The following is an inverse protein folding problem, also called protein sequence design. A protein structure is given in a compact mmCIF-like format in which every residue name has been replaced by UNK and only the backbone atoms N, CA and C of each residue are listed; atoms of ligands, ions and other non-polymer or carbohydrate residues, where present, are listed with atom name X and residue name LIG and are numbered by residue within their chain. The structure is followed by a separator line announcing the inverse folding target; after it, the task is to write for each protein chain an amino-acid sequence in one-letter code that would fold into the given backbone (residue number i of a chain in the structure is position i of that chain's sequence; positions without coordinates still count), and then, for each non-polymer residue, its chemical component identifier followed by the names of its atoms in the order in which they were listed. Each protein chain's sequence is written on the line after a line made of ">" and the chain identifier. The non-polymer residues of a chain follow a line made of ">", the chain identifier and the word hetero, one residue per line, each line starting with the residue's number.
data_IF_245254100506
#
_entry.id   IF_245254100506
#
_cell.length_a   1.000
_cell.length_b   1.000
_cell.length_c   1.000
_cell.angle_alpha   90.00
_cell.angle_beta   90.00
_cell.angle_gamma   90.00
#
_symmetry.space_group_name_H-M   'P 1'
#
loop_
_entity.id
_entity.type
_entity.pdbx_description
1 polymer ?
2 polymer ?
#
# COMPACT_ATOMS: atom_id res chain seq x y z
N UNK A 29 -6.23 -29.69 9.40
CA UNK A 29 -4.92 -29.42 9.99
C UNK A 29 -4.98 -29.43 11.51
N UNK A 30 -3.80 -29.28 12.13
CA UNK A 30 -3.74 -29.22 13.60
C UNK A 30 -4.45 -27.99 14.14
N UNK A 31 -4.28 -26.84 13.49
CA UNK A 31 -4.94 -25.62 13.90
C UNK A 31 -4.07 -24.52 14.51
N UNK A 32 -2.74 -24.71 14.59
CA UNK A 32 -1.88 -23.58 14.93
C UNK A 32 -1.86 -22.46 13.90
N UNK A 33 -3.03 -21.90 13.58
CA UNK A 33 -3.10 -20.68 12.77
C UNK A 33 -3.28 -19.52 13.75
N UNK A 34 -2.15 -18.92 14.13
CA UNK A 34 -2.16 -17.86 15.13
C UNK A 34 -0.94 -16.98 14.91
N UNK A 35 -0.97 -15.82 15.55
CA UNK A 35 0.12 -14.84 15.48
C UNK A 35 0.95 -14.97 16.75
N UNK A 36 2.27 -15.06 16.58
CA UNK A 36 3.16 -15.22 17.72
C UNK A 36 3.14 -13.98 18.61
N UNK A 37 3.30 -14.21 19.92
CA UNK A 37 3.34 -13.10 20.86
C UNK A 37 4.55 -12.20 20.61
N UNK A 38 5.71 -12.79 20.33
CA UNK A 38 6.89 -11.99 20.01
C UNK A 38 6.65 -11.15 18.76
N UNK A 39 5.88 -11.68 17.81
CA UNK A 39 5.53 -10.91 16.63
C UNK A 39 4.73 -9.68 16.98
N UNK A 40 3.71 -9.83 17.85
CA UNK A 40 2.95 -8.67 18.28
C UNK A 40 3.83 -7.66 19.00
N UNK A 41 4.70 -8.16 19.88
CA UNK A 41 5.56 -7.26 20.67
C UNK A 41 6.46 -6.44 19.77
N UNK A 42 7.07 -7.06 18.77
CA UNK A 42 7.93 -6.31 17.85
C UNK A 42 7.10 -5.39 16.96
N UNK A 43 6.00 -5.90 16.40
CA UNK A 43 5.30 -5.18 15.34
C UNK A 43 4.57 -3.97 15.87
N UNK A 44 4.01 -4.05 17.08
CA UNK A 44 3.33 -2.88 17.63
C UNK A 44 4.29 -1.69 17.73
N UNK A 45 5.47 -1.92 18.31
CA UNK A 45 6.45 -0.85 18.46
C UNK A 45 6.96 -0.38 17.10
N UNK A 46 7.27 -1.31 16.19
CA UNK A 46 7.80 -0.93 14.90
C UNK A 46 6.79 -0.09 14.12
N UNK A 47 5.53 -0.53 14.11
CA UNK A 47 4.47 0.17 13.41
C UNK A 47 4.23 1.54 14.02
N UNK A 48 4.23 1.64 15.34
CA UNK A 48 4.05 2.95 15.96
C UNK A 48 5.19 3.89 15.58
N UNK A 49 6.42 3.39 15.57
CA UNK A 49 7.56 4.25 15.22
C UNK A 49 7.46 4.72 13.78
N UNK A 50 7.19 3.81 12.84
CA UNK A 50 7.12 4.24 11.45
C UNK A 50 5.94 5.18 11.24
N UNK A 51 4.83 4.93 11.93
CA UNK A 51 3.66 5.80 11.82
C UNK A 51 3.99 7.22 12.27
N UNK A 52 4.59 7.36 13.47
CA UNK A 52 4.86 8.69 13.98
C UNK A 52 5.90 9.40 13.10
N UNK A 53 6.94 8.67 12.67
CA UNK A 53 7.94 9.29 11.81
C UNK A 53 7.31 9.77 10.51
N UNK A 54 6.42 8.96 9.94
CA UNK A 54 5.75 9.34 8.71
C UNK A 54 4.89 10.57 8.87
N UNK A 55 4.09 10.62 9.95
CA UNK A 55 3.18 11.76 10.08
C UNK A 55 3.97 13.04 10.28
N UNK A 56 4.97 13.04 11.17
CA UNK A 56 5.74 14.27 11.37
C UNK A 56 6.48 14.67 10.09
N UNK A 57 7.12 13.70 9.42
CA UNK A 57 7.86 14.03 8.22
C UNK A 57 6.99 14.61 7.13
N UNK A 58 5.85 13.97 6.87
CA UNK A 58 4.99 14.42 5.78
C UNK A 58 4.28 15.72 6.13
N UNK A 59 3.89 15.90 7.39
CA UNK A 59 3.30 17.17 7.80
C UNK A 59 4.30 18.30 7.65
N UNK A 60 5.55 18.08 8.05
CA UNK A 60 6.57 19.11 7.88
C UNK A 60 6.83 19.40 6.42
N UNK A 61 6.86 18.36 5.58
CA UNK A 61 7.02 18.58 4.14
C UNK A 61 5.88 19.42 3.57
N UNK A 62 4.64 19.09 3.95
CA UNK A 62 3.50 19.85 3.45
C UNK A 62 3.54 21.29 3.93
N UNK A 63 3.92 21.51 5.20
CA UNK A 63 4.00 22.87 5.72
C UNK A 63 5.07 23.66 4.97
N UNK A 64 6.23 23.04 4.71
CA UNK A 64 7.28 23.71 3.98
C UNK A 64 6.82 24.05 2.56
N UNK A 65 6.10 23.13 1.92
CA UNK A 65 5.57 23.40 0.59
C UNK A 65 4.60 24.57 0.63
N UNK A 66 3.75 24.63 1.67
CA UNK A 66 2.79 25.72 1.78
C UNK A 66 3.49 27.06 1.94
N UNK A 67 4.52 27.11 2.78
CA UNK A 67 5.25 28.36 3.01
C UNK A 67 6.24 28.63 1.88
N UNK A 72 6.85 27.99 -6.34
CA UNK A 72 5.69 27.26 -6.83
C UNK A 72 5.87 26.84 -8.28
N UNK A 73 6.03 25.53 -8.50
CA UNK A 73 6.13 24.98 -9.84
C UNK A 73 5.61 23.55 -9.81
N UNK A 74 5.66 22.89 -10.97
CA UNK A 74 5.12 21.57 -11.13
C UNK A 74 5.68 20.55 -10.16
N UNK A 75 7.01 20.50 -10.00
CA UNK A 75 7.57 19.60 -8.99
C UNK A 75 7.04 19.85 -7.59
N UNK A 76 6.84 21.11 -7.21
CA UNK A 76 6.31 21.41 -5.89
C UNK A 76 4.88 20.89 -5.75
N UNK A 77 4.05 21.08 -6.77
CA UNK A 77 2.67 20.60 -6.71
C UNK A 77 2.65 19.09 -6.61
N UNK A 78 3.47 18.41 -7.41
CA UNK A 78 3.49 16.95 -7.38
C UNK A 78 3.99 16.42 -6.04
N UNK A 79 5.01 17.07 -5.46
CA UNK A 79 5.51 16.65 -4.16
C UNK A 79 4.46 16.90 -3.08
N UNK A 80 3.73 18.00 -3.18
CA UNK A 80 2.65 18.26 -2.22
C UNK A 80 1.56 17.20 -2.33
N UNK A 81 1.19 16.81 -3.55
CA UNK A 81 0.20 15.76 -3.71
C UNK A 81 0.70 14.44 -3.15
N UNK A 82 1.97 14.11 -3.41
CA UNK A 82 2.54 12.89 -2.87
C UNK A 82 2.50 12.90 -1.34
N UNK A 83 2.87 14.02 -0.72
CA UNK A 83 2.87 14.11 0.73
C UNK A 83 1.45 14.01 1.30
N UNK A 84 0.48 14.67 0.65
CA UNK A 84 -0.90 14.63 1.14
C UNK A 84 -1.47 13.22 1.06
N UNK A 85 -1.34 12.58 -0.10
CA UNK A 85 -1.79 11.21 -0.24
C UNK A 85 -1.04 10.27 0.67
N UNK A 86 0.22 10.58 0.95
CA UNK A 86 1.00 9.77 1.87
C UNK A 86 0.45 9.86 3.29
N UNK A 87 0.14 11.08 3.74
CA UNK A 87 -0.47 11.25 5.05
C UNK A 87 -1.77 10.48 5.13
N UNK A 88 -2.59 10.59 4.07
CA UNK A 88 -3.85 9.85 4.04
C UNK A 88 -3.61 8.34 4.13
N UNK A 89 -2.62 7.85 3.39
CA UNK A 89 -2.34 6.42 3.39
C UNK A 89 -1.93 5.94 4.78
N UNK A 90 -1.04 6.68 5.45
CA UNK A 90 -0.61 6.26 6.78
C UNK A 90 -1.78 6.29 7.75
N UNK A 91 -2.54 7.38 7.78
CA UNK A 91 -3.60 7.50 8.76
C UNK A 91 -4.74 6.52 8.48
N UNK A 92 -4.87 6.01 7.26
CA UNK A 92 -5.90 5.01 6.99
C UNK A 92 -5.38 3.59 7.09
N UNK A 93 -4.06 3.38 7.05
CA UNK A 93 -3.48 2.05 7.07
C UNK A 93 -3.02 1.63 8.46
N UNK A 94 -2.14 2.43 9.08
CA UNK A 94 -1.50 2.00 10.33
C UNK A 94 -2.48 1.80 11.47
N UNK A 95 -3.39 2.75 11.77
CA UNK A 95 -4.20 2.58 12.99
C UNK A 95 -5.03 1.31 13.03
N UNK A 96 -5.82 1.05 12.00
CA UNK A 96 -6.69 -0.12 12.01
C UNK A 96 -5.87 -1.41 11.95
N UNK A 97 -4.78 -1.41 11.19
CA UNK A 97 -3.97 -2.62 11.09
C UNK A 97 -3.32 -2.96 12.43
N UNK A 98 -2.82 -1.95 13.16
CA UNK A 98 -2.24 -2.24 14.47
C UNK A 98 -3.33 -2.53 15.49
N UNK A 99 -4.56 -2.07 15.26
CA UNK A 99 -5.67 -2.52 16.10
C UNK A 99 -6.00 -3.98 15.84
N UNK A 100 -5.75 -4.46 14.63
CA UNK A 100 -6.05 -5.84 14.29
C UNK A 100 -5.21 -6.86 15.06
N UNK A 101 -4.16 -6.44 15.76
CA UNK A 101 -3.36 -7.36 16.54
C UNK A 101 -3.89 -7.57 17.95
N UNK A 102 -4.25 -6.48 18.64
CA UNK A 102 -4.67 -6.59 20.04
C UNK A 102 -6.06 -7.18 20.16
N UNK A 103 -6.98 -6.78 19.28
CA UNK A 103 -8.38 -7.18 19.37
C UNK A 103 -8.78 -8.21 18.34
N UNK A 104 -8.35 -8.06 17.09
CA UNK A 104 -8.64 -8.97 15.97
C UNK A 104 -10.10 -9.42 15.98
N UNK A 105 -11.01 -8.46 16.19
CA UNK A 105 -12.43 -8.74 16.20
C UNK A 105 -13.26 -7.80 15.33
N UNK A 106 -12.74 -6.63 14.97
CA UNK A 106 -13.42 -5.65 14.13
C UNK A 106 -14.79 -5.30 14.69
N UNK A 107 -14.86 -4.54 15.79
CA UNK A 107 -16.16 -4.15 16.34
C UNK A 107 -16.80 -2.94 15.65
N UNK A 108 -16.29 -2.54 14.49
CA UNK A 108 -16.77 -1.34 13.82
C UNK A 108 -18.03 -1.66 13.01
N UNK A 109 -18.45 -0.73 12.16
CA UNK A 109 -19.67 -0.89 11.41
C UNK A 109 -19.45 -1.47 10.03
N UNK A 110 -20.56 -1.92 9.43
CA UNK A 110 -20.49 -2.52 8.10
C UNK A 110 -20.04 -1.51 7.03
N UNK A 111 -20.53 -0.28 7.12
CA UNK A 111 -20.17 0.73 6.12
C UNK A 111 -18.69 1.11 6.23
N UNK A 112 -18.17 1.18 7.46
CA UNK A 112 -16.74 1.47 7.62
C UNK A 112 -15.89 0.38 7.01
N UNK A 113 -16.28 -0.88 7.20
CA UNK A 113 -15.58 -2.00 6.55
C UNK A 113 -15.69 -1.91 5.04
N UNK A 114 -16.86 -1.51 4.54
CA UNK A 114 -17.04 -1.36 3.11
C UNK A 114 -16.23 -0.21 2.54
N UNK A 115 -15.88 0.77 3.36
CA UNK A 115 -15.24 2.00 2.89
C UNK A 115 -13.72 2.00 3.01
N UNK A 116 -13.17 1.49 4.12
CA UNK A 116 -11.75 1.66 4.40
C UNK A 116 -10.86 1.11 3.29
N UNK A 117 -11.06 -0.11 2.78
CA UNK A 117 -10.19 -0.58 1.69
C UNK A 117 -10.24 0.30 0.45
N UNK A 118 -11.38 0.92 0.16
CA UNK A 118 -11.47 1.83 -0.98
C UNK A 118 -10.53 3.01 -0.79
N UNK A 119 -10.55 3.62 0.39
CA UNK A 119 -9.67 4.75 0.66
C UNK A 119 -8.21 4.33 0.60
N UNK A 120 -7.90 3.15 1.15
CA UNK A 120 -6.53 2.67 1.14
C UNK A 120 -6.03 2.46 -0.29
N UNK A 121 -6.85 1.82 -1.13
CA UNK A 121 -6.45 1.60 -2.52
C UNK A 121 -6.33 2.92 -3.28
N UNK A 122 -7.23 3.87 -3.01
CA UNK A 122 -7.12 5.18 -3.64
C UNK A 122 -5.82 5.87 -3.26
N UNK A 123 -5.46 5.81 -1.97
CA UNK A 123 -4.21 6.42 -1.52
C UNK A 123 -3.02 5.77 -2.21
N UNK A 124 -3.01 4.44 -2.30
CA UNK A 124 -1.90 3.75 -2.97
C UNK A 124 -1.82 4.18 -4.44
N UNK A 125 -2.98 4.29 -5.10
CA UNK A 125 -2.99 4.67 -6.49
C UNK A 125 -2.44 6.05 -6.72
N UNK A 126 -2.87 7.02 -5.90
CA UNK A 126 -2.36 8.37 -6.08
C UNK A 126 -0.88 8.44 -5.72
N UNK A 127 -0.43 7.63 -4.76
CA UNK A 127 1.00 7.62 -4.44
C UNK A 127 1.83 7.14 -5.62
N UNK A 128 1.45 6.01 -6.22
CA UNK A 128 2.24 5.48 -7.32
C UNK A 128 2.14 6.38 -8.55
N UNK A 129 0.96 6.96 -8.80
CA UNK A 129 0.82 7.86 -9.95
C UNK A 129 1.59 9.16 -9.73
N UNK A 130 1.65 9.66 -8.50
CA UNK A 130 2.48 10.82 -8.21
C UNK A 130 3.95 10.51 -8.42
N UNK A 131 4.39 9.32 -8.04
CA UNK A 131 5.78 8.93 -8.31
C UNK A 131 6.04 8.91 -9.80
N UNK A 132 5.09 8.36 -10.59
CA UNK A 132 5.22 8.36 -12.04
C UNK A 132 5.32 9.77 -12.60
N UNK A 133 4.43 10.66 -12.15
CA UNK A 133 4.43 12.03 -12.65
C UNK A 133 5.71 12.75 -12.27
N UNK A 134 6.23 12.51 -11.05
CA UNK A 134 7.47 13.12 -10.63
C UNK A 134 8.64 12.64 -11.50
N UNK A 135 8.67 11.35 -11.83
CA UNK A 135 9.73 10.85 -12.70
C UNK A 135 9.65 11.49 -14.08
N UNK A 136 8.46 11.60 -14.63
CA UNK A 136 8.31 12.23 -15.96
C UNK A 136 8.74 13.69 -15.90
N UNK A 137 8.37 14.39 -14.83
CA UNK A 137 8.72 15.80 -14.69
C UNK A 137 10.23 15.97 -14.57
N UNK A 138 10.89 15.15 -13.76
CA UNK A 138 12.33 15.23 -13.64
C UNK A 138 13.04 14.86 -14.93
N UNK A 139 12.47 13.98 -15.75
CA UNK A 139 13.02 13.73 -17.07
C UNK A 139 12.90 14.97 -17.95
N UNK A 140 11.71 15.56 -18.00
CA UNK A 140 11.48 16.70 -18.89
C UNK A 140 12.24 17.94 -18.43
N UNK A 141 12.64 18.00 -17.16
CA UNK A 141 13.40 19.13 -16.67
C UNK A 141 14.77 19.21 -17.35
N UNK A 142 15.40 18.06 -17.58
CA UNK A 142 16.74 18.02 -18.16
C UNK A 142 16.71 17.72 -19.66
N UNK A 143 15.63 17.14 -20.17
CA UNK A 143 15.57 16.79 -21.59
C UNK A 143 15.04 17.93 -22.47
N UNK A 144 14.28 18.85 -21.91
CA UNK A 144 13.61 19.90 -22.68
C UNK A 144 13.84 21.26 -22.04
N UNK A 145 15.09 21.55 -21.69
CA UNK A 145 15.45 22.85 -21.13
C UNK A 145 15.11 23.99 -22.09
N UNK A 154 2.17 25.46 -14.83
CA UNK A 154 1.50 24.78 -13.72
C UNK A 154 0.10 24.31 -14.09
N UNK A 155 -0.49 24.90 -15.13
CA UNK A 155 -1.81 24.47 -15.58
C UNK A 155 -1.79 23.03 -16.06
N UNK A 156 -0.75 22.67 -16.82
CA UNK A 156 -0.62 21.28 -17.28
C UNK A 156 -0.44 20.33 -16.10
N UNK A 157 0.34 20.75 -15.10
CA UNK A 157 0.49 19.92 -13.90
C UNK A 157 -0.83 19.78 -13.14
N UNK A 158 -1.64 20.84 -13.09
CA UNK A 158 -2.95 20.72 -12.45
C UNK A 158 -3.88 19.78 -13.21
N UNK A 159 -3.88 19.85 -14.55
CA UNK A 159 -4.72 18.96 -15.34
C UNK A 159 -4.17 17.54 -15.39
N UNK A 160 -2.90 17.34 -15.04
CA UNK A 160 -2.35 16.00 -14.89
C UNK A 160 -2.47 15.48 -13.46
N UNK A 161 -2.74 16.35 -12.49
CA UNK A 161 -3.00 15.93 -11.12
C UNK A 161 -4.46 15.61 -10.87
N UNK A 162 -5.39 16.34 -11.49
CA UNK A 162 -6.80 16.00 -11.40
C UNK A 162 -7.06 14.65 -12.07
N UNK A 163 -6.40 14.40 -13.19
CA UNK A 163 -6.52 13.09 -13.83
C UNK A 163 -6.04 11.98 -12.92
N UNK A 164 -4.93 12.19 -12.21
CA UNK A 164 -4.44 11.19 -11.27
C UNK A 164 -5.47 10.94 -10.17
N UNK A 165 -5.96 12.03 -9.57
CA UNK A 165 -6.85 11.90 -8.42
C UNK A 165 -8.22 11.35 -8.79
N UNK A 166 -8.62 11.44 -10.06
CA UNK A 166 -9.87 10.80 -10.46
C UNK A 166 -9.63 9.37 -10.93
N UNK A 167 -8.51 9.09 -11.60
CA UNK A 167 -8.22 7.73 -12.05
C UNK A 167 -8.06 6.82 -10.84
N UNK A 168 -7.45 7.31 -9.76
CA UNK A 168 -7.26 6.49 -8.58
C UNK A 168 -8.60 6.02 -8.00
N UNK A 169 -9.53 6.95 -7.80
CA UNK A 169 -10.82 6.56 -7.24
C UNK A 169 -11.60 5.71 -8.23
N UNK A 170 -11.48 6.01 -9.52
CA UNK A 170 -12.17 5.20 -10.53
C UNK A 170 -11.70 3.74 -10.44
N UNK A 171 -10.39 3.54 -10.30
CA UNK A 171 -9.85 2.19 -10.23
C UNK A 171 -9.98 1.56 -8.85
N UNK A 172 -10.26 2.34 -7.82
CA UNK A 172 -10.48 1.79 -6.48
C UNK A 172 -11.96 1.56 -6.16
N UNK A 173 -12.86 2.04 -7.01
CA UNK A 173 -14.30 1.84 -6.81
C UNK A 173 -14.66 0.36 -6.62
N UNK A 174 -14.14 -0.59 -7.42
CA UNK A 174 -14.52 -2.00 -7.20
C UNK A 174 -14.24 -2.51 -5.80
N UNK A 175 -13.25 -1.94 -5.12
CA UNK A 175 -12.98 -2.35 -3.75
C UNK A 175 -14.12 -1.98 -2.82
N UNK A 176 -14.76 -0.82 -3.04
CA UNK A 176 -15.75 -0.30 -2.11
C UNK A 176 -17.04 -1.10 -2.11
N UNK A 177 -17.33 -1.85 -3.17
CA UNK A 177 -18.59 -2.60 -3.28
C UNK A 177 -18.40 -4.07 -2.99
N UNK A 178 -17.19 -4.52 -2.65
CA UNK A 178 -16.95 -5.93 -2.42
C UNK A 178 -16.90 -6.34 -0.97
N UNK A 179 -16.17 -5.60 -0.14
CA UNK A 179 -15.99 -5.99 1.25
C UNK A 179 -17.31 -5.96 2.00
N UNK A 180 -17.48 -6.90 2.92
CA UNK A 180 -18.71 -6.97 3.71
C UNK A 180 -18.48 -7.88 4.91
N UNK A 181 -18.94 -7.42 6.06
CA UNK A 181 -18.82 -8.20 7.30
C UNK A 181 -19.80 -9.36 7.26
N UNK A 182 -19.31 -10.56 7.58
CA UNK A 182 -20.15 -11.73 7.73
C UNK A 182 -19.72 -12.47 9.00
N UNK A 183 -20.69 -12.85 9.82
CA UNK A 183 -20.42 -13.49 11.10
C UNK A 183 -20.49 -15.01 10.93
N UNK A 184 -19.33 -15.62 10.66
CA UNK A 184 -19.26 -17.06 10.57
C UNK A 184 -19.10 -17.66 11.96
N UNK A 185 -19.84 -18.73 12.23
CA UNK A 185 -19.85 -19.38 13.54
C UNK A 185 -18.71 -20.39 13.59
N UNK A 186 -17.56 -19.94 14.11
CA UNK A 186 -16.43 -20.84 14.32
C UNK A 186 -16.74 -21.80 15.47
N UNK A 187 -16.05 -22.94 15.47
CA UNK A 187 -16.24 -23.92 16.53
C UNK A 187 -15.61 -23.45 17.83
N UNK A 188 -16.25 -22.48 18.49
CA UNK A 188 -15.77 -21.99 19.76
C UNK A 188 -15.86 -20.49 19.91
N UNK A 189 -16.19 -19.79 18.83
CA UNK A 189 -16.26 -18.34 18.86
C UNK A 189 -17.21 -17.86 17.76
N UNK A 190 -17.64 -16.61 17.87
CA UNK A 190 -18.53 -15.99 16.89
C UNK A 190 -17.73 -14.92 16.16
N UNK A 191 -17.17 -15.27 15.01
CA UNK A 191 -16.30 -14.37 14.28
C UNK A 191 -17.10 -13.25 13.63
N UNK A 192 -16.38 -12.21 13.20
CA UNK A 192 -16.98 -11.04 12.57
C UNK A 192 -16.12 -10.59 11.38
N UNK A 193 -15.72 -11.55 10.54
CA UNK A 193 -14.73 -11.25 9.51
C UNK A 193 -15.28 -10.23 8.53
N UNK A 194 -14.49 -9.19 8.25
CA UNK A 194 -14.80 -8.21 7.20
C UNK A 194 -13.93 -8.60 6.00
N UNK A 195 -14.52 -9.36 5.08
CA UNK A 195 -13.79 -9.97 3.98
C UNK A 195 -14.45 -9.66 2.65
N UNK A 196 -13.77 -10.07 1.58
CA UNK A 196 -14.33 -9.99 0.23
C UNK A 196 -15.21 -11.20 -0.03
N UNK A 197 -16.52 -10.99 -0.02
CA UNK A 197 -17.45 -12.12 0.00
C UNK A 197 -17.30 -12.98 -1.25
N UNK A 198 -17.12 -14.30 -1.09
CA UNK A 198 -17.03 -15.15 -2.28
C UNK A 198 -18.28 -15.14 -3.14
N UNK A 199 -19.46 -15.00 -2.54
CA UNK A 199 -20.72 -14.92 -3.25
C UNK A 199 -21.26 -13.50 -3.13
N UNK A 200 -21.45 -12.84 -4.27
CA UNK A 200 -21.93 -11.47 -4.33
C UNK A 200 -22.88 -11.34 -5.50
N UNK A 201 -23.52 -10.17 -5.60
CA UNK A 201 -24.59 -9.97 -6.58
C UNK A 201 -24.03 -9.72 -7.97
N UNK A 202 -23.22 -8.67 -8.13
CA UNK A 202 -22.75 -8.26 -9.44
C UNK A 202 -21.83 -9.32 -10.05
N UNK A 203 -21.99 -9.55 -11.35
CA UNK A 203 -21.16 -10.52 -12.05
C UNK A 203 -19.76 -9.98 -12.34
N UNK A 204 -19.67 -8.70 -12.71
CA UNK A 204 -18.37 -8.09 -12.94
C UNK A 204 -17.51 -8.12 -11.68
N UNK A 205 -18.15 -8.00 -10.51
CA UNK A 205 -17.40 -8.06 -9.26
C UNK A 205 -16.79 -9.45 -9.06
N UNK A 206 -17.53 -10.50 -9.39
CA UNK A 206 -16.98 -11.85 -9.32
C UNK A 206 -15.83 -12.01 -10.31
N UNK A 207 -16.01 -11.49 -11.53
CA UNK A 207 -14.96 -11.60 -12.53
C UNK A 207 -13.69 -10.88 -12.06
N UNK A 208 -13.85 -9.73 -11.42
CA UNK A 208 -12.70 -8.99 -10.93
C UNK A 208 -12.04 -9.73 -9.76
N UNK A 209 -12.84 -10.17 -8.79
CA UNK A 209 -12.31 -10.90 -7.65
C UNK A 209 -11.59 -12.18 -8.08
N UNK A 210 -11.90 -12.70 -9.27
CA UNK A 210 -11.16 -13.85 -9.78
C UNK A 210 -9.66 -13.56 -9.88
N UNK A 211 -9.28 -12.35 -10.29
CA UNK A 211 -7.89 -12.00 -10.54
C UNK A 211 -7.54 -10.65 -9.92
N UNK A 212 -8.18 -10.34 -8.78
CA UNK A 212 -7.87 -9.11 -8.08
C UNK A 212 -6.40 -9.02 -7.72
N UNK A 213 -5.81 -10.10 -7.21
CA UNK A 213 -4.41 -10.07 -6.83
C UNK A 213 -3.52 -9.79 -8.03
N UNK A 214 -3.80 -10.44 -9.17
CA UNK A 214 -3.00 -10.20 -10.37
C UNK A 214 -3.11 -8.76 -10.84
N UNK A 215 -4.34 -8.23 -10.91
CA UNK A 215 -4.52 -6.86 -11.38
C UNK A 215 -3.86 -5.87 -10.44
N UNK A 216 -4.03 -6.06 -9.13
CA UNK A 216 -3.40 -5.19 -8.15
C UNK A 216 -1.90 -5.21 -8.29
N UNK A 217 -1.31 -6.41 -8.34
CA UNK A 217 0.14 -6.52 -8.51
C UNK A 217 0.58 -5.78 -9.76
N UNK A 218 -0.05 -6.07 -10.90
CA UNK A 218 0.33 -5.45 -12.16
C UNK A 218 0.29 -3.93 -12.03
N UNK A 219 -0.91 -3.37 -11.82
CA UNK A 219 -1.06 -1.93 -11.92
C UNK A 219 -0.30 -1.17 -10.84
N UNK A 220 -0.19 -1.72 -9.63
CA UNK A 220 0.41 -0.95 -8.54
C UNK A 220 1.89 -1.25 -8.33
N UNK A 221 2.45 -2.27 -8.99
CA UNK A 221 3.89 -2.50 -8.90
C UNK A 221 4.58 -2.42 -10.24
N UNK A 222 4.13 -3.20 -11.24
CA UNK A 222 4.91 -3.32 -12.46
C UNK A 222 4.88 -2.04 -13.28
N UNK A 223 3.68 -1.47 -13.49
CA UNK A 223 3.58 -0.25 -14.28
C UNK A 223 4.34 0.92 -13.66
N UNK A 224 4.13 1.28 -12.38
CA UNK A 224 4.89 2.41 -11.84
C UNK A 224 6.39 2.16 -11.78
N UNK A 225 6.80 0.97 -11.34
CA UNK A 225 8.22 0.66 -11.26
C UNK A 225 8.87 0.70 -12.64
N UNK A 226 8.26 0.03 -13.62
CA UNK A 226 8.84 -0.02 -14.95
C UNK A 226 8.90 1.36 -15.59
N UNK A 227 7.82 2.13 -15.47
CA UNK A 227 7.80 3.45 -16.09
C UNK A 227 8.82 4.37 -15.42
N UNK A 228 8.88 4.34 -14.09
CA UNK A 228 9.85 5.17 -13.37
C UNK A 228 11.27 4.78 -13.77
N UNK A 229 11.57 3.49 -13.82
CA UNK A 229 12.92 3.06 -14.17
C UNK A 229 13.29 3.46 -15.59
N UNK A 230 12.36 3.27 -16.54
CA UNK A 230 12.63 3.64 -17.92
C UNK A 230 12.87 5.13 -18.07
N UNK A 231 12.00 5.95 -17.44
CA UNK A 231 12.14 7.39 -17.56
C UNK A 231 13.42 7.88 -16.90
N UNK A 232 13.77 7.33 -15.73
CA UNK A 232 15.00 7.75 -15.07
C UNK A 232 16.23 7.28 -15.83
N UNK A 233 16.18 6.09 -16.44
CA UNK A 233 17.31 5.63 -17.24
C UNK A 233 17.53 6.53 -18.44
N UNK A 234 16.45 6.87 -19.16
CA UNK A 234 16.60 7.79 -20.28
C UNK A 234 17.06 9.16 -19.81
N UNK A 235 16.57 9.61 -18.65
CA UNK A 235 17.00 10.88 -18.08
C UNK A 235 18.50 10.90 -17.81
N UNK A 236 19.01 9.86 -17.15
CA UNK A 236 20.44 9.80 -16.86
C UNK A 236 21.26 9.69 -18.13
N UNK A 237 20.75 8.95 -19.13
CA UNK A 237 21.46 8.88 -20.41
C UNK A 237 21.52 10.26 -21.08
N UNK A 238 20.43 11.02 -21.01
CA UNK A 238 20.44 12.36 -21.58
C UNK A 238 21.42 13.27 -20.85
N UNK A 239 21.46 13.19 -19.52
CA UNK A 239 22.35 14.08 -18.78
C UNK A 239 23.81 13.78 -19.07
N UNK A 240 24.21 12.51 -18.96
CA UNK A 240 25.60 12.13 -19.12
C UNK A 240 26.00 12.09 -20.60
N UNK A 257 26.64 15.51 -11.70
CA UNK A 257 25.78 14.76 -12.60
C UNK A 257 25.50 13.35 -12.08
N UNK A 258 26.57 12.58 -11.86
CA UNK A 258 26.40 11.19 -11.44
C UNK A 258 25.66 11.09 -10.12
N UNK A 259 25.75 12.13 -9.28
CA UNK A 259 25.06 12.12 -7.99
C UNK A 259 23.55 12.02 -8.20
N UNK A 260 23.02 12.79 -9.16
CA UNK A 260 21.58 12.77 -9.41
C UNK A 260 21.17 11.42 -9.97
N UNK A 261 21.98 10.84 -10.84
CA UNK A 261 21.68 9.52 -11.41
C UNK A 261 21.61 8.47 -10.31
N UNK A 262 22.62 8.41 -9.45
CA UNK A 262 22.60 7.45 -8.36
C UNK A 262 21.45 7.73 -7.40
N UNK A 263 21.09 9.00 -7.21
CA UNK A 263 19.98 9.33 -6.33
C UNK A 263 18.67 8.78 -6.87
N UNK A 264 18.37 9.04 -8.14
CA UNK A 264 17.08 8.58 -8.69
C UNK A 264 17.05 7.06 -8.76
N UNK A 265 18.17 6.43 -9.12
CA UNK A 265 18.16 4.97 -9.20
C UNK A 265 18.02 4.34 -7.82
N UNK A 266 18.67 4.91 -6.80
CA UNK A 266 18.50 4.39 -5.45
C UNK A 266 17.08 4.60 -4.95
N UNK A 267 16.45 5.71 -5.34
CA UNK A 267 15.05 5.93 -4.98
C UNK A 267 14.15 4.86 -5.60
N UNK A 268 14.37 4.56 -6.88
CA UNK A 268 13.56 3.54 -7.55
C UNK A 268 13.77 2.17 -6.90
N UNK A 269 15.03 1.84 -6.59
CA UNK A 269 15.32 0.56 -5.95
C UNK A 269 14.67 0.48 -4.58
N UNK A 270 14.70 1.58 -3.81
CA UNK A 270 14.07 1.60 -2.50
C UNK A 270 12.57 1.39 -2.63
N UNK A 271 11.95 2.07 -3.58
CA UNK A 271 10.51 1.90 -3.82
C UNK A 271 10.19 0.43 -4.11
N UNK A 272 10.92 -0.17 -5.05
CA UNK A 272 10.63 -1.55 -5.42
C UNK A 272 10.83 -2.50 -4.25
N UNK A 273 11.94 -2.34 -3.52
CA UNK A 273 12.25 -3.25 -2.41
C UNK A 273 11.23 -3.10 -1.28
N UNK A 274 10.77 -1.88 -1.01
CA UNK A 274 9.84 -1.67 0.08
C UNK A 274 8.39 -1.96 -0.31
N UNK A 275 8.09 -2.06 -1.60
CA UNK A 275 6.72 -2.37 -2.01
C UNK A 275 6.53 -3.81 -2.47
N UNK A 276 7.62 -4.55 -2.68
CA UNK A 276 7.49 -5.94 -3.14
C UNK A 276 6.74 -6.86 -2.17
N UNK A 277 7.05 -6.89 -0.87
CA UNK A 277 6.55 -8.00 -0.03
C UNK A 277 5.03 -8.13 0.05
N UNK A 278 4.28 -7.03 0.02
CA UNK A 278 2.83 -7.14 0.07
C UNK A 278 2.30 -7.89 -1.15
N UNK A 279 2.77 -7.50 -2.34
CA UNK A 279 2.36 -8.17 -3.57
C UNK A 279 2.85 -9.61 -3.58
N UNK A 280 4.06 -9.85 -3.06
CA UNK A 280 4.56 -11.22 -2.97
C UNK A 280 3.66 -12.08 -2.09
N UNK A 281 3.24 -11.56 -0.94
CA UNK A 281 2.38 -12.31 -0.04
C UNK A 281 1.02 -12.58 -0.67
N UNK A 282 0.43 -11.58 -1.33
CA UNK A 282 -0.86 -11.79 -1.99
C UNK A 282 -0.74 -12.83 -3.10
N UNK A 283 0.32 -12.75 -3.89
CA UNK A 283 0.51 -13.70 -4.99
C UNK A 283 0.70 -15.10 -4.44
N UNK A 284 1.49 -15.24 -3.37
CA UNK A 284 1.69 -16.55 -2.77
C UNK A 284 0.39 -17.12 -2.21
N UNK A 285 -0.41 -16.30 -1.54
CA UNK A 285 -1.70 -16.76 -1.05
C UNK A 285 -2.59 -17.18 -2.22
N UNK A 286 -2.49 -16.49 -3.35
CA UNK A 286 -3.32 -16.81 -4.50
C UNK A 286 -2.91 -18.14 -5.13
N UNK A 287 -1.62 -18.36 -5.34
CA UNK A 287 -1.17 -19.44 -6.20
C UNK A 287 -0.66 -20.67 -5.44
N UNK A 288 -0.07 -20.49 -4.26
CA UNK A 288 0.55 -21.60 -3.54
C UNK A 288 -0.35 -22.19 -2.46
N UNK A 289 -1.55 -21.65 -2.26
CA UNK A 289 -2.49 -22.23 -1.31
C UNK A 289 -3.23 -23.39 -1.96
N UNK A 290 -3.24 -24.54 -1.29
CA UNK A 290 -3.86 -25.74 -1.81
C UNK A 290 -5.00 -26.17 -0.90
N UNK A 291 -5.61 -27.30 -1.23
CA UNK A 291 -6.78 -27.77 -0.52
C UNK A 291 -6.58 -29.11 0.19
N UNK A 292 -5.58 -29.90 -0.20
CA UNK A 292 -5.40 -31.23 0.36
C UNK A 292 -3.93 -31.49 0.71
N UNK A 293 -3.32 -30.53 1.40
CA UNK A 293 -2.01 -30.72 2.01
C UNK A 293 -2.07 -30.29 3.47
N UNK A 294 -1.65 -31.14 4.41
CA UNK A 294 -1.73 -30.76 5.83
C UNK A 294 -0.88 -29.55 6.19
N UNK A 295 0.14 -29.23 5.39
CA UNK A 295 1.00 -28.09 5.68
C UNK A 295 0.31 -26.76 5.47
N UNK A 296 -0.89 -26.75 4.85
CA UNK A 296 -1.50 -25.49 4.44
C UNK A 296 -1.52 -24.47 5.59
N UNK A 297 -1.98 -24.90 6.76
CA UNK A 297 -2.10 -23.99 7.90
C UNK A 297 -0.78 -23.31 8.19
N UNK A 298 0.30 -24.09 8.31
CA UNK A 298 1.61 -23.49 8.56
C UNK A 298 1.92 -22.44 7.51
N UNK A 299 1.74 -22.79 6.23
CA UNK A 299 1.95 -21.82 5.17
C UNK A 299 1.12 -20.58 5.42
N UNK A 300 -0.18 -20.75 5.65
CA UNK A 300 -1.03 -19.59 5.92
C UNK A 300 -0.49 -18.80 7.09
N UNK A 301 -0.12 -19.48 8.17
CA UNK A 301 0.46 -18.77 9.31
C UNK A 301 1.67 -17.96 8.86
N UNK A 302 2.61 -18.61 8.15
CA UNK A 302 3.76 -17.88 7.64
C UNK A 302 3.32 -16.71 6.79
N UNK A 303 2.32 -16.91 5.93
CA UNK A 303 1.81 -15.81 5.11
C UNK A 303 1.49 -14.61 5.97
N UNK A 304 0.72 -14.81 7.05
CA UNK A 304 0.38 -13.70 7.92
C UNK A 304 1.63 -12.94 8.33
N UNK A 305 2.64 -13.67 8.82
CA UNK A 305 3.91 -13.06 9.19
C UNK A 305 4.38 -12.16 8.06
N UNK A 306 4.65 -12.77 6.90
CA UNK A 306 5.18 -11.99 5.78
C UNK A 306 4.26 -10.83 5.48
N UNK A 307 2.95 -11.08 5.44
CA UNK A 307 2.01 -10.04 5.07
C UNK A 307 2.19 -8.83 5.96
N UNK A 308 2.21 -9.04 7.27
CA UNK A 308 2.31 -7.90 8.17
C UNK A 308 3.61 -7.15 7.92
N UNK A 309 4.71 -7.89 7.76
CA UNK A 309 6.00 -7.23 7.53
C UNK A 309 5.87 -6.29 6.35
N UNK A 310 5.25 -6.78 5.27
CA UNK A 310 5.06 -5.93 4.11
C UNK A 310 4.44 -4.60 4.48
N UNK A 311 3.25 -4.65 5.11
CA UNK A 311 2.55 -3.42 5.40
C UNK A 311 3.45 -2.47 6.18
N UNK A 312 4.20 -3.00 7.16
CA UNK A 312 5.09 -2.15 7.93
C UNK A 312 6.02 -1.38 7.02
N UNK A 313 6.86 -2.11 6.29
CA UNK A 313 7.81 -1.36 5.49
C UNK A 313 7.18 -0.84 4.21
N UNK A 314 5.94 -1.22 3.91
CA UNK A 314 5.20 -0.45 2.91
C UNK A 314 5.12 0.99 3.34
N UNK A 315 4.69 1.24 4.57
CA UNK A 315 4.70 2.60 5.10
C UNK A 315 6.10 3.18 5.09
N UNK A 316 7.11 2.32 5.20
CA UNK A 316 8.49 2.81 5.15
C UNK A 316 8.76 3.49 3.81
N UNK A 317 8.36 2.86 2.71
CA UNK A 317 8.47 3.51 1.42
C UNK A 317 7.76 4.85 1.45
N UNK A 318 6.59 4.88 2.10
CA UNK A 318 5.86 6.11 2.27
C UNK A 318 6.75 7.22 2.84
N UNK A 319 7.45 6.92 3.92
CA UNK A 319 8.24 7.96 4.55
C UNK A 319 9.63 8.10 3.93
N UNK A 320 9.93 7.38 2.85
CA UNK A 320 11.27 7.50 2.26
C UNK A 320 11.34 8.73 1.37
N UNK A 321 10.19 9.22 0.90
CA UNK A 321 10.19 10.40 0.03
C UNK A 321 10.62 11.68 0.73
N UNK A 322 10.09 12.04 1.92
CA UNK A 322 10.58 13.27 2.56
C UNK A 322 12.06 13.20 2.91
N UNK A 323 12.51 12.08 3.48
CA UNK A 323 13.91 11.92 3.84
C UNK A 323 14.79 12.07 2.61
N UNK A 324 14.36 11.51 1.48
CA UNK A 324 15.14 11.63 0.25
C UNK A 324 15.27 13.09 -0.18
N UNK A 325 14.29 13.92 0.15
CA UNK A 325 14.40 15.35 -0.14
C UNK A 325 15.35 16.03 0.84
N UNK A 326 15.43 15.53 2.06
CA UNK A 326 16.31 16.13 3.06
C UNK A 326 17.76 15.77 2.80
N UNK A 327 18.02 14.61 2.22
CA UNK A 327 19.38 14.14 2.00
C UNK A 327 19.97 14.57 0.68
N UNK A 328 19.23 15.30 -0.17
CA UNK A 328 19.72 15.60 -1.50
C UNK A 328 19.73 17.10 -1.76
N UNK A 329 18.58 17.75 -1.62
CA UNK A 329 18.41 19.15 -2.00
C UNK A 329 18.79 20.05 -0.84
N UNK A 330 19.64 21.04 -1.12
CA UNK A 330 20.08 21.98 -0.09
C UNK A 330 18.93 22.86 0.39
N UNK A 331 18.03 23.26 -0.51
CA UNK A 331 16.91 24.11 -0.13
C UNK A 331 16.03 23.42 0.90
N UNK A 332 15.61 22.20 0.62
CA UNK A 332 14.83 21.46 1.61
C UNK A 332 15.66 21.08 2.83
N UNK A 333 16.97 20.92 2.66
CA UNK A 333 17.84 20.66 3.81
C UNK A 333 17.74 21.81 4.80
N UNK A 334 17.84 23.04 4.30
CA UNK A 334 17.69 24.23 5.13
C UNK A 334 16.28 24.35 5.67
N UNK A 335 15.29 23.97 4.85
CA UNK A 335 13.89 24.07 5.27
C UNK A 335 13.60 23.19 6.48
N UNK A 336 13.99 21.91 6.41
CA UNK A 336 13.85 21.00 7.54
C UNK A 336 14.85 21.28 8.65
N UNK A 337 15.93 22.02 8.37
CA UNK A 337 17.01 22.18 9.34
C UNK A 337 16.55 22.93 10.58
N UNK A 338 15.78 24.01 10.42
CA UNK A 338 15.37 24.81 11.56
C UNK A 338 13.86 25.01 11.58
N UNK B 1 -7.82 -10.37 0.78
CA UNK B 1 -8.79 -11.38 1.18
C UNK B 1 -9.63 -11.92 0.04
N UNK B 2 -9.65 -13.24 -0.07
CA UNK B 2 -10.51 -13.95 -1.01
C UNK B 2 -10.58 -15.43 -0.62
N UNK B 3 -11.77 -15.96 -0.43
CA UNK B 3 -11.96 -17.36 -0.08
C UNK B 3 -12.80 -18.05 -1.16
N UNK B 4 -12.51 -19.33 -1.38
CA UNK B 4 -13.27 -20.10 -2.35
C UNK B 4 -14.71 -20.30 -1.88
N UNK B 5 -14.91 -20.52 -0.59
CA UNK B 5 -16.23 -20.74 -0.03
C UNK B 5 -16.23 -20.30 1.42
N UNK B 6 -17.44 -20.16 1.98
CA UNK B 6 -17.61 -19.75 3.37
C UNK B 6 -17.87 -20.94 4.29
N UNK B 7 -17.53 -22.16 3.86
CA UNK B 7 -17.73 -23.35 4.67
C UNK B 7 -16.45 -23.89 5.28
N UNK B 8 -15.29 -23.63 4.67
CA UNK B 8 -14.02 -24.06 5.23
C UNK B 8 -13.61 -23.09 6.34
N UNK B 9 -13.35 -23.63 7.53
CA UNK B 9 -13.03 -22.82 8.70
C UNK B 9 -11.56 -22.43 8.77
N UNK B 10 -10.83 -22.49 7.65
CA UNK B 10 -9.42 -22.12 7.63
C UNK B 10 -9.17 -20.81 6.90
N UNK B 11 -9.72 -20.65 5.70
CA UNK B 11 -9.56 -19.39 4.97
C UNK B 11 -10.24 -18.24 5.70
N UNK B 12 -11.43 -18.48 6.26
CA UNK B 12 -12.16 -17.42 6.94
C UNK B 12 -11.41 -16.98 8.20
N UNK B 13 -10.86 -17.93 8.95
CA UNK B 13 -10.03 -17.58 10.10
C UNK B 13 -8.80 -16.80 9.67
N UNK B 14 -8.19 -17.21 8.56
CA UNK B 14 -7.00 -16.53 8.06
C UNK B 14 -7.31 -15.08 7.72
N UNK B 15 -8.45 -14.83 7.07
CA UNK B 15 -8.83 -13.46 6.76
C UNK B 15 -9.32 -12.70 7.98
N UNK B 16 -9.78 -13.42 9.02
CA UNK B 16 -10.05 -12.78 10.29
C UNK B 16 -8.77 -12.24 10.91
N UNK B 17 -7.68 -13.00 10.81
CA UNK B 17 -6.41 -12.59 11.40
C UNK B 17 -5.53 -11.79 10.45
N UNK B 18 -5.88 -11.68 9.18
CA UNK B 18 -5.04 -11.01 8.21
C UNK B 18 -5.16 -9.49 8.33
N UNK B 19 -4.49 -8.77 7.43
CA UNK B 19 -4.58 -7.32 7.36
C UNK B 19 -5.72 -6.94 6.40
N UNK B 20 -6.13 -5.68 6.48
CA UNK B 20 -7.14 -5.14 5.57
C UNK B 20 -6.44 -4.69 4.30
N UNK B 21 -6.57 -5.47 3.23
CA UNK B 21 -5.90 -5.13 1.98
C UNK B 21 -6.58 -5.88 0.83
#
# INVERSE_FOLDING_TARGET
>A
PGGGLAPAEVPKGDRTAGSPPRTISPPPCQGPIEIKETFKYINTVVSCLVFVLGIIGNSTLLYIIYKNKCMRNGPNILIASLALGDLLHIVIDIPINVYKLLAEDWPFGAEMCKLVPFIQKASVGITVLSLCALSIDRYRAVASWSRIKGIGVPKWTAVEIVLIWVVSVVLAVPEAIGFDIITMDYKGSYLRICLLHPVQKTAFMQFYKTAKDWWLFSFYFCLPLAITAFFYTLMTCEMLRKKSGMQIALNDHLKQRREVAKTVFCLVLVFALCWLPLHLSRILKLTLYNQNDPNRCELLSFLLVLDYIGINMASLNSCINPIALYLVSKRFKNAFKSALCCWAQS
>B
CSCSSLMDKECVYFCHLDIIW
#
